data_IF_622729982144
#
_entry.id   IF_622729982144
#
_cell.length_a   1.000
_cell.length_b   1.000
_cell.length_c   1.000
_cell.angle_alpha   90.00
_cell.angle_beta   90.00
_cell.angle_gamma   90.00
#
_symmetry.space_group_name_H-M   'P 1'
#
loop_
_entity.id
_entity.type
_entity.pdbx_description
1 polymer ?
#
# COMPACT_ATOMS: atom_id res chain seq x y z
N UNK A 1 -10.69 6.93 21.44
CA UNK A 1 -11.58 8.41 20.45
C UNK A 1 -10.36 9.14 20.23
N UNK A 2 -10.38 10.11 21.84
CA UNK A 2 -9.19 10.89 21.92
C UNK A 2 -7.89 11.44 21.02
N UNK A 3 -7.33 9.82 21.07
CA UNK A 3 -6.39 10.05 20.30
C UNK A 3 -6.36 9.83 18.91
N UNK A 4 -7.42 9.69 18.30
CA UNK A 4 -7.87 9.17 16.65
C UNK A 4 -8.15 10.78 16.53
N UNK A 5 -8.87 11.49 17.24
CA UNK A 5 -9.15 13.14 16.81
C UNK A 5 -7.98 14.04 17.06
N UNK A 6 -6.95 13.46 18.01
CA UNK A 6 -5.20 14.05 18.21
C UNK A 6 -4.86 13.77 16.78
N UNK A 7 -4.81 12.48 15.96
CA UNK A 7 -3.92 12.40 15.15
C UNK A 7 -4.93 12.77 13.92
N UNK A 8 -6.20 13.02 13.52
CA UNK A 8 -6.64 14.07 12.74
C UNK A 8 -6.78 15.07 12.55
N UNK A 9 -6.38 15.75 13.81
CA UNK A 9 -5.75 17.65 13.73
C UNK A 9 -4.36 17.23 13.61
N UNK A 10 -3.56 16.64 14.12
CA UNK A 10 -1.91 16.49 13.57
C UNK A 10 -2.11 15.98 11.49
N UNK A 11 -3.05 15.23 11.19
CA UNK A 11 -2.68 14.97 9.96
C UNK A 11 -3.71 16.28 9.16
N UNK A 12 -4.63 17.22 9.45
CA UNK A 12 -5.20 18.48 8.75
C UNK A 12 -3.46 19.48 8.81
N UNK A 13 -3.39 19.94 10.35
CA UNK A 13 -2.32 20.71 10.62
C UNK A 13 -1.12 20.90 9.55
N UNK A 14 -0.27 19.30 9.66
CA UNK A 14 0.59 18.63 8.48
C UNK A 14 0.27 18.98 6.89
N UNK A 15 -0.87 18.75 6.88
CA UNK A 15 -1.58 18.86 5.14
C UNK A 15 -1.39 17.66 4.87
N UNK A 16 -1.32 16.42 5.56
CA UNK A 16 -1.50 15.29 5.19
C UNK A 16 -2.59 14.80 4.51
N UNK A 17 -3.94 15.62 5.23
CA UNK A 17 -5.41 15.75 4.70
C UNK A 17 -6.13 17.05 4.71
N UNK A 18 -6.85 17.11 3.66
CA UNK A 18 -7.37 18.28 3.32
C UNK A 18 -8.96 17.58 2.80
N UNK A 19 -9.94 17.45 2.85
CA UNK A 19 -11.60 17.31 2.98
C UNK A 19 -11.93 18.28 2.04
N UNK A 20 -11.31 19.11 1.18
CA UNK A 20 -11.66 19.90 -0.06
C UNK A 20 -11.07 19.29 -1.05
N UNK A 21 -9.55 18.76 -1.17
CA UNK A 21 -9.14 18.19 -2.02
C UNK A 21 -9.20 16.78 -2.30
N UNK A 22 -9.60 16.07 -0.86
CA UNK A 22 -9.86 15.04 -1.05
C UNK A 22 -10.08 14.23 -2.33
N UNK A 23 -10.13 13.33 -3.07
CA UNK A 23 -10.64 13.17 -4.54
C UNK A 23 -11.11 11.46 -4.15
N UNK A 24 -12.79 11.67 -3.68
CA UNK A 24 -13.44 10.45 -3.21
C UNK A 24 -13.94 9.18 -4.32
N UNK A 25 -14.02 10.07 -5.96
CA UNK A 25 -14.05 9.46 -6.76
C UNK A 25 -12.88 8.29 -7.31
N UNK A 26 -11.75 8.63 -7.13
CA UNK A 26 -10.61 8.34 -7.29
C UNK A 26 -9.99 7.13 -5.97
N UNK A 27 -10.28 7.86 -4.14
CA UNK A 27 -10.54 6.80 -3.68
C UNK A 27 -11.91 5.75 -3.84
N UNK A 28 -12.66 5.58 -4.04
CA UNK A 28 -14.18 4.60 -4.63
C UNK A 28 -13.42 3.79 -5.66
N UNK A 29 -12.56 4.08 -6.53
CA UNK A 29 -12.52 3.44 -7.58
C UNK A 29 -11.26 2.51 -7.01
N UNK A 30 -10.03 3.09 -6.28
CA UNK A 30 -8.83 2.22 -6.00
C UNK A 30 -9.18 1.03 -4.73
N UNK A 31 -10.02 1.58 -3.58
CA UNK A 31 -10.15 0.98 -2.35
C UNK A 31 -11.42 -0.69 -2.78
N UNK A 32 -11.80 -0.96 -3.85
CA UNK A 32 -12.20 -1.97 -4.07
C UNK A 32 -10.88 -3.01 -4.93
N UNK A 33 -11.67 -4.22 -4.07
CA UNK A 33 -10.65 -5.20 -4.16
C UNK A 33 -10.44 -5.77 -6.17
N UNK A 34 -11.24 -5.15 -6.71
CA UNK A 34 -10.98 -5.59 -8.03
C UNK A 34 -10.45 -4.69 -8.90
N UNK A 35 -10.13 -3.04 -8.24
CA UNK A 35 -9.31 -2.29 -8.94
C UNK A 35 -8.11 -2.33 -8.03
N UNK A 36 -7.52 -3.25 -6.99
CA UNK A 36 -6.18 -3.23 -6.73
C UNK A 36 -6.32 -3.31 -4.86
N UNK A 37 -7.39 -2.66 -4.12
CA UNK A 37 -7.34 -2.32 -3.28
C UNK A 37 -5.87 -1.89 -2.50
N UNK A 38 -6.08 -0.35 -3.33
CA UNK A 38 -5.67 0.81 -3.38
C UNK A 38 -5.44 2.02 -2.86
N UNK A 39 -4.26 2.37 -1.54
CA UNK A 39 -5.29 3.47 -0.85
C UNK A 39 -3.44 4.69 -0.47
N UNK A 40 -4.22 5.68 -1.20
CA UNK A 40 -3.06 6.93 0.00
C UNK A 40 -3.36 6.98 1.46
N UNK A 41 -2.16 7.08 2.45
CA UNK A 41 -2.45 7.48 3.28
C UNK A 41 -1.82 8.33 3.60
N UNK A 42 -0.45 8.59 3.10
CA UNK A 42 -0.29 10.49 2.80
C UNK A 42 -0.28 11.10 1.20
N UNK A 43 -0.90 11.16 0.39
CA UNK A 43 -1.02 11.51 -0.95
C UNK A 43 0.05 12.54 -1.30
N UNK A 44 0.99 11.49 -2.26
CA UNK A 44 2.17 11.59 -2.87
C UNK A 44 3.39 11.29 -1.99
N UNK A 45 3.47 10.02 -0.88
CA UNK A 45 4.61 9.81 -0.21
C UNK A 45 4.00 8.48 0.25
N UNK A 46 2.92 7.73 0.85
CA UNK A 46 2.78 6.66 0.97
C UNK A 46 1.34 6.02 1.13
N UNK A 47 1.55 4.94 0.18
CA UNK A 47 0.39 4.16 -0.41
C UNK A 47 0.08 3.13 0.37
N UNK A 48 -0.69 2.72 0.83
CA UNK A 48 -1.35 1.19 1.00
C UNK A 48 -1.55 0.22 0.03
N UNK A 49 -1.71 -0.78 0.25
CA UNK A 49 -2.20 -1.62 -1.15
C UNK A 49 -2.31 -3.23 -0.69
N UNK A 50 -2.82 -3.90 -1.37
CA UNK A 50 -3.28 -5.46 -0.78
C UNK A 50 -2.05 -6.39 -1.35
N UNK A 51 -1.54 -7.03 -0.89
CA UNK A 51 -0.50 -7.90 -0.91
C UNK A 51 -0.71 -8.17 -2.42
N UNK A 52 0.22 -8.52 -3.63
CA UNK A 52 0.07 -9.17 -4.51
C UNK A 52 -0.19 -10.74 -4.66
N UNK A 53 -0.60 -11.20 -5.36
CA UNK A 53 -0.14 -13.23 -5.60
C UNK A 53 0.18 -13.47 -7.06
N UNK A 54 1.27 -14.13 -7.03
CA UNK A 54 1.86 -14.75 -8.52
C UNK A 54 0.51 -16.17 -8.89
N UNK A 55 0.46 -16.49 -7.93
CA UNK A 55 0.16 -17.84 -8.15
C UNK A 55 -1.34 -17.99 -7.03
N UNK A 56 -2.90 -18.34 -7.93
CA UNK A 56 -3.75 -18.07 -7.00
C UNK A 56 -4.09 -19.91 -6.27
N UNK A 57 -4.07 -19.51 -5.13
CA UNK A 57 -4.49 -21.10 -4.73
C UNK A 57 -5.65 -21.52 -4.71
N UNK A 58 -6.46 -22.53 -4.78
CA UNK A 58 -8.29 -23.13 -4.67
C UNK A 58 -8.38 -21.88 -3.35
N UNK A 59 -8.17 -21.24 -2.69
CA UNK A 59 -8.60 -21.05 -1.19
C UNK A 59 -8.58 -19.84 -1.22
N UNK A 60 -7.67 -18.93 -2.29
CA UNK A 60 -7.56 -17.24 -2.19
C UNK A 60 -8.42 -16.72 -3.48
N UNK A 61 -9.30 -16.85 -2.81
CA UNK A 61 -10.65 -16.02 -3.79
C UNK A 61 -9.77 -14.56 -4.35
N UNK A 62 -9.41 -13.59 -3.92
CA UNK A 62 -9.19 -12.36 -3.89
C UNK A 62 -7.47 -12.40 -4.16
N UNK A 63 -6.91 -11.54 -4.99
CA UNK A 63 -5.52 -10.56 -5.52
C UNK A 63 -5.05 -11.16 -6.52
N UNK A 64 -4.14 -10.00 -6.94
CA UNK A 64 -3.77 -9.40 -8.16
C UNK A 64 -2.80 -9.97 -8.34
N UNK A 65 -2.51 -10.13 -9.82
CA UNK A 65 -0.70 -10.48 -10.15
C UNK A 65 -0.09 -9.35 -10.24
N UNK A 66 1.08 -9.21 -10.08
CA UNK A 66 2.50 -7.97 -9.18
C UNK A 66 2.01 -6.98 -10.55
N UNK A 67 2.01 -7.74 -11.98
CA UNK A 67 2.04 -6.47 -12.69
C UNK A 67 0.89 -5.76 -13.05
N UNK A 68 -0.27 -5.88 -12.76
CA UNK A 68 -1.60 -5.02 -12.24
C UNK A 68 -1.08 -3.55 -11.76
N UNK A 69 -0.47 -4.18 -10.48
CA UNK A 69 0.48 -2.96 -9.48
C UNK A 69 1.16 -2.11 -10.18
N UNK A 70 2.15 -2.84 -11.06
CA UNK A 70 3.20 -2.03 -11.53
C UNK A 70 2.76 -1.12 -12.67
N UNK A 71 1.70 -1.45 -13.22
CA UNK A 71 0.76 -0.01 -14.15
C UNK A 71 0.42 0.41 -12.95
N UNK A 72 -0.54 0.83 -11.81
CA UNK A 72 -0.96 1.48 -10.79
C UNK A 72 0.18 2.50 -10.33
N UNK A 73 1.49 1.77 -9.64
CA UNK A 73 2.46 2.15 -9.74
C UNK A 73 3.28 3.33 -10.33
N UNK A 74 3.51 3.04 -11.27
CA UNK A 74 4.05 3.82 -12.43
C UNK A 74 3.35 5.04 -12.81
N UNK A 75 1.43 5.10 -13.19
CA UNK A 75 1.04 6.15 -12.86
C UNK A 75 0.83 7.10 -11.50
N UNK A 76 1.19 6.26 -10.65
CA UNK A 76 1.11 7.64 -9.42
C UNK A 76 2.43 7.48 -9.31
N UNK A 77 3.70 6.81 -9.72
CA UNK A 77 4.97 7.63 -9.52
C UNK A 77 5.82 7.30 -8.38
N UNK A 78 5.07 5.19 -8.28
CA UNK A 78 5.56 5.32 -7.08
C UNK A 78 6.86 4.60 -7.18
N UNK A 79 7.98 4.91 -6.31
CA UNK A 79 9.28 4.96 -6.88
C UNK A 79 10.10 3.65 -5.71
N UNK A 80 9.48 2.94 -4.56
CA UNK A 80 9.78 2.01 -3.89
C UNK A 80 8.30 0.90 -3.37
N UNK A 81 8.64 -0.35 -3.28
CA UNK A 81 8.00 -0.72 -2.87
C UNK A 81 8.59 -1.62 -1.35
N UNK A 82 7.62 -1.55 -0.50
CA UNK A 82 7.86 -2.42 1.00
C UNK A 82 6.80 -3.30 1.40
N UNK A 83 7.94 -4.74 1.10
CA UNK A 83 6.75 -5.92 1.48
C UNK A 83 6.66 -6.05 3.00
N UNK A 84 5.57 -6.28 3.97
CA UNK A 84 5.46 -6.23 5.45
C UNK A 84 4.77 -7.79 5.60
N UNK A 85 4.78 -7.91 4.76
CA UNK A 85 4.24 -9.48 4.74
C UNK A 85 4.87 -10.57 4.30
N UNK A 86 4.36 -12.38 3.99
CA UNK A 86 5.17 -13.54 3.37
C UNK A 86 5.29 -12.94 2.22
N UNK A 87 6.50 -13.45 1.27
CA UNK A 87 6.56 -13.73 0.02
C UNK A 87 5.55 -14.46 -0.60
N UNK A 88 4.87 -13.76 -1.62
CA UNK A 88 4.03 -14.60 -2.24
C UNK A 88 3.95 -14.79 -3.79
N UNK A 89 5.09 -13.32 -4.16
CA UNK A 89 5.32 -12.95 -5.51
C UNK A 89 6.76 -12.76 -5.64
N UNK A 90 7.29 -12.81 -6.56
CA UNK A 90 8.79 -12.54 -6.93
C UNK A 90 8.85 -11.27 -7.21
N UNK A 91 9.92 -10.20 -6.44
CA UNK A 91 10.03 -9.40 -5.75
C UNK A 91 10.79 -8.34 -7.63
N UNK A 92 11.31 -9.60 -8.35
CA UNK A 92 11.82 -8.81 -9.67
C UNK A 92 10.46 -8.10 -10.52
N UNK A 93 9.04 -8.36 -10.19
CA UNK A 93 8.48 -7.39 -11.11
C UNK A 93 8.15 -6.17 -11.02
N UNK A 94 9.05 -5.72 -9.91
CA UNK A 94 8.56 -4.38 -9.47
C UNK A 94 10.57 -3.84 -9.96
N UNK A 95 11.40 -5.00 -9.43
CA UNK A 95 13.01 -4.49 -10.31
C UNK A 95 13.16 -3.90 -11.38
N UNK A 96 12.63 -5.22 -12.18
CA UNK A 96 12.74 -4.98 -13.55
C UNK A 96 11.94 -3.30 -14.40
N UNK A 97 10.62 -3.40 -13.78
CA UNK A 97 10.41 -1.90 -13.87
C UNK A 97 10.93 -0.74 -13.04
N UNK A 98 12.01 -0.48 -12.67
CA UNK A 98 12.53 0.60 -11.95
C UNK A 98 12.13 0.79 -10.67
N UNK A 99 11.09 0.07 -10.03
CA UNK A 99 11.07 0.13 -8.82
C UNK A 99 11.42 -0.56 -7.49
N UNK A 100 12.17 0.10 -6.82
CA UNK A 100 12.55 -0.88 -5.59
C UNK A 100 11.73 -1.48 -4.95
N UNK A 101 12.31 -1.96 -4.31
CA UNK A 101 11.70 -3.64 -3.80
C UNK A 101 12.33 -3.93 -2.29
N UNK A 102 11.85 -3.53 -1.09
CA UNK A 102 12.60 -4.31 0.50
C UNK A 102 11.42 -5.20 0.98
N UNK A 103 12.17 -6.19 1.59
CA UNK A 103 11.16 -6.70 2.36
C UNK A 103 11.58 -6.56 3.83
N UNK A 104 10.02 -6.46 5.10
CA UNK A 104 10.48 -6.12 6.60
C UNK A 104 9.64 -6.86 6.46
N UNK A 105 9.69 -8.24 6.64
CA UNK A 105 8.39 -8.80 7.33
C UNK A 105 8.17 -9.05 8.63
N UNK A 106 7.09 -8.44 8.71
CA UNK A 106 6.81 -8.90 11.03
C UNK A 106 5.32 -9.69 10.47
N UNK A 107 4.84 -10.33 11.66
CA UNK A 107 3.70 -10.95 12.03
C UNK A 107 2.23 -9.98 12.01
N UNK A 108 1.55 -10.27 10.69
CA UNK A 108 0.24 -9.85 10.81
C UNK A 108 -0.07 -9.51 12.28
N UNK A 109 -0.77 -8.19 12.48
CA UNK A 109 -1.62 -7.89 13.73
C UNK A 109 -0.64 -7.99 14.88
N UNK A 110 0.79 -8.11 14.39
CA UNK A 110 1.93 -7.69 15.70
C UNK A 110 2.39 -6.55 15.13
N UNK A 111 3.34 -6.02 16.44
CA UNK A 111 3.82 -4.70 16.34
C UNK A 111 5.26 -5.39 15.34
N UNK A 112 5.81 -4.65 14.68
CA UNK A 112 7.18 -4.72 14.18
C UNK A 112 8.15 -4.90 15.35
N UNK A 113 8.88 -5.77 15.15
CA UNK A 113 10.23 -5.78 16.20
C UNK A 113 11.08 -5.05 15.90
N UNK A 114 12.31 -4.12 16.54
CA UNK A 114 12.98 -3.11 16.88
C UNK A 114 14.20 -3.12 15.33
N UNK A 115 14.66 -4.28 15.28
CA UNK A 115 15.38 -4.65 13.71
C UNK A 115 14.79 -4.44 12.64
N UNK A 116 13.45 -3.78 12.72
CA UNK A 116 12.65 -3.32 11.48
C UNK A 116 12.21 -2.37 11.46
N UNK A 117 11.90 -1.51 12.46
CA UNK A 117 11.96 -0.39 12.66
C UNK A 117 13.03 0.47 12.37
N UNK A 118 14.49 0.04 12.94
CA UNK A 118 15.65 0.86 12.65
C UNK A 118 16.54 0.58 11.32
#
# INVERSE_FOLDING_TARGET
MLQCLQGLEYAIKFKWYDFRTFNVKEYEFYERVENGDVNWIIPGKFMAFMGPIEKRDANQRYGHHPKKYVEIFKKFGVSRVIRLNEEKYDRKYFLDNSIAHNDLFFIDGSTPPDNIVD
#
